data_IF_967175591990
#
_entry.id   IF_967175591990
#
_cell.length_a   1.000
_cell.length_b   1.000
_cell.length_c   1.000
_cell.angle_alpha   90.00
_cell.angle_beta   90.00
_cell.angle_gamma   90.00
#
_symmetry.space_group_name_H-M   'P 1'
#
loop_
_entity.id
_entity.type
_entity.pdbx_description
1 polymer ?
#
# COMPACT_ATOMS: atom_id res chain seq x y z
N UNK A 1 4.49 -2.05 -22.17
CA UNK A 1 4.45 -0.63 -21.31
C UNK A 1 5.13 -0.71 -20.04
N UNK A 2 5.69 -0.11 -19.22
CA UNK A 2 6.34 -0.66 -17.57
C UNK A 2 5.65 0.34 -16.71
N UNK A 3 5.38 -0.77 -15.64
CA UNK A 3 5.34 -0.57 -14.23
C UNK A 3 6.34 -0.58 -13.22
N UNK A 4 6.50 0.70 -12.45
CA UNK A 4 8.18 0.39 -11.53
C UNK A 4 7.47 0.79 -9.83
N UNK A 5 7.60 -0.55 -9.49
CA UNK A 5 6.68 -0.65 -7.67
C UNK A 5 8.28 -0.41 -6.93
N UNK A 6 7.97 1.22 -6.09
CA UNK A 6 8.94 1.63 -5.43
C UNK A 6 8.35 2.28 -4.24
N UNK A 7 8.68 3.26 -3.84
CA UNK A 7 7.65 3.80 -2.53
C UNK A 7 6.20 4.10 -3.11
N UNK A 8 5.92 4.34 -4.38
CA UNK A 8 5.00 4.27 -5.79
C UNK A 8 4.91 3.33 -6.45
N UNK A 9 4.02 3.48 -6.79
CA UNK A 9 3.57 2.60 -8.32
C UNK A 9 3.83 3.85 -9.24
N UNK A 10 5.30 3.70 -10.39
CA UNK A 10 5.46 4.34 -11.34
C UNK A 10 4.86 3.78 -12.75
N UNK A 11 4.27 4.60 -13.70
CA UNK A 11 3.64 4.10 -14.53
C UNK A 11 3.68 4.62 -16.08
N UNK A 12 4.17 4.05 -16.53
CA UNK A 12 4.45 4.79 -18.18
C UNK A 12 2.93 4.91 -18.51
N UNK A 13 2.01 5.87 -18.86
CA UNK A 13 0.87 6.41 -19.52
C UNK A 13 0.58 7.52 -20.61
N UNK A 14 -0.21 6.96 -21.37
CA UNK A 14 -0.66 8.56 -22.02
C UNK A 14 -1.53 9.18 -21.44
N UNK A 15 -2.69 9.98 -22.20
CA UNK A 15 -3.01 11.32 -21.47
C UNK A 15 -4.38 10.31 -20.92
N UNK A 16 -5.50 9.47 -22.07
CA UNK A 16 -6.36 8.60 -21.77
C UNK A 16 -6.07 7.87 -20.16
N UNK A 17 -4.78 7.36 -20.01
CA UNK A 17 -4.57 6.68 -18.92
C UNK A 17 -4.53 7.57 -17.88
N UNK A 18 -4.12 8.61 -17.89
CA UNK A 18 -3.36 9.47 -16.80
C UNK A 18 -4.81 10.22 -16.29
N UNK A 19 -5.65 10.55 -17.11
CA UNK A 19 -6.97 11.00 -16.74
C UNK A 19 -7.79 10.10 -16.37
N UNK A 20 -8.10 8.82 -16.60
CA UNK A 20 -8.61 7.66 -15.91
C UNK A 20 -8.38 7.73 -14.24
N UNK A 21 -6.67 7.75 -14.34
CA UNK A 21 -6.26 7.40 -12.92
C UNK A 21 -6.13 8.50 -12.18
N UNK A 22 -6.27 9.89 -12.73
CA UNK A 22 -6.45 10.73 -11.82
C UNK A 22 -8.24 11.46 -11.19
N UNK A 23 -8.99 10.55 -12.13
CA UNK A 23 -10.51 10.60 -11.73
C UNK A 23 -11.06 9.82 -10.62
N UNK A 24 -10.00 8.42 -10.92
CA UNK A 24 -9.92 7.36 -9.79
C UNK A 24 -10.04 7.69 -8.52
N UNK A 25 -8.73 8.31 -8.76
CA UNK A 25 -7.80 8.52 -7.36
C UNK A 25 -8.13 10.19 -6.75
N UNK A 26 -8.61 10.93 -7.40
CA UNK A 26 -9.86 11.86 -7.00
C UNK A 26 -10.60 12.16 -5.67
N UNK A 27 -10.65 12.00 -4.52
CA UNK A 27 -11.65 11.53 -3.58
C UNK A 27 -12.18 13.11 -2.93
N UNK A 28 -13.39 13.23 -2.75
CA UNK A 28 -14.20 14.48 -2.35
C UNK A 28 -14.94 13.75 -0.93
N UNK A 29 -14.67 14.80 -0.31
CA UNK A 29 -14.56 14.60 1.55
C UNK A 29 -16.09 15.33 1.72
N UNK A 30 -17.00 15.08 2.49
CA UNK A 30 -18.21 15.85 2.17
C UNK A 30 -17.77 16.32 3.64
N UNK A 31 -17.96 17.72 4.11
CA UNK A 31 -17.60 18.22 5.01
C UNK A 31 -18.40 18.15 6.24
N UNK A 32 -17.82 18.13 7.63
CA UNK A 32 -18.66 17.98 8.96
C UNK A 32 -20.12 19.21 9.23
N UNK A 33 -19.64 20.35 8.48
CA UNK A 33 -20.66 21.12 8.84
C UNK A 33 -20.82 21.74 7.37
N UNK A 34 -22.20 21.52 6.95
CA UNK A 34 -22.90 22.08 5.54
C UNK A 34 -22.65 23.32 5.02
N UNK A 35 -21.78 24.08 5.72
CA UNK A 35 -21.29 25.34 5.20
C UNK A 35 -19.98 25.47 4.79
N UNK A 36 -19.15 24.86 4.98
CA UNK A 36 -17.79 24.47 4.53
C UNK A 36 -17.62 23.72 3.02
N UNK A 37 -16.84 24.23 2.43
CA UNK A 37 -16.34 23.55 1.13
C UNK A 37 -16.13 22.04 1.30
N UNK A 38 -16.17 21.67 0.41
CA UNK A 38 -15.64 20.06 0.46
C UNK A 38 -14.08 20.05 0.34
N UNK A 39 -13.41 18.72 0.69
CA UNK A 39 -12.59 18.65 0.91
C UNK A 39 -12.41 17.81 -0.08
N UNK A 40 -11.27 18.06 -1.26
CA UNK A 40 -10.50 17.51 -2.36
C UNK A 40 -9.43 16.96 -2.57
N UNK A 41 -8.74 15.57 -2.09
CA UNK A 41 -7.79 15.07 -2.36
C UNK A 41 -7.41 13.95 -3.58
N UNK A 42 -6.49 14.48 -3.50
CA UNK A 42 -5.86 13.87 -4.63
C UNK A 42 -4.39 13.11 -4.49
N UNK A 43 -4.70 11.73 -4.51
CA UNK A 43 -3.46 10.99 -4.45
C UNK A 43 -2.95 10.25 -6.00
N UNK A 44 -3.12 10.33 -7.03
CA UNK A 44 -2.77 10.28 -8.30
C UNK A 44 -1.70 11.83 -8.44
N UNK A 45 -0.65 11.46 -8.91
CA UNK A 45 0.71 12.71 -9.02
C UNK A 45 1.21 12.41 -10.70
N UNK A 46 0.51 13.58 -11.30
CA UNK A 46 1.68 13.86 -12.78
C UNK A 46 3.35 13.96 -12.73
N UNK A 47 3.95 13.14 -13.12
CA UNK A 47 5.35 12.49 -12.93
C UNK A 47 6.46 13.86 -13.82
N UNK A 48 5.70 13.86 -15.42
CA UNK A 48 6.41 14.23 -16.59
C UNK A 48 5.26 13.77 -17.51
N UNK A 49 5.53 13.94 -18.95
CA UNK A 49 4.92 13.49 -19.92
C UNK A 49 5.40 12.30 -19.72
N UNK A 50 4.51 11.52 -20.27
CA UNK A 50 4.33 9.69 -20.25
C UNK A 50 4.67 9.22 -19.33
N UNK A 51 4.46 9.94 -17.88
CA UNK A 51 4.75 9.16 -16.38
C UNK A 51 4.02 10.20 -15.50
N UNK A 52 3.12 9.20 -14.92
CA UNK A 52 2.29 9.49 -13.23
C UNK A 52 2.94 8.45 -12.37
N UNK A 53 2.20 8.55 -11.02
CA UNK A 53 2.30 7.84 -10.33
C UNK A 53 0.88 7.63 -9.37
N UNK A 54 0.64 6.15 -8.70
CA UNK A 54 -0.59 5.80 -7.98
C UNK A 54 0.34 5.83 -6.60
N UNK A 55 -0.52 5.29 -5.64
CA UNK A 55 -0.29 4.72 -4.68
C UNK A 55 -0.14 3.78 -4.34
N UNK A 56 1.62 2.88 -3.80
CA UNK A 56 1.49 1.59 -3.15
C UNK A 56 0.25 0.85 -2.67
N UNK A 57 -0.16 -0.10 -2.85
CA UNK A 57 -1.38 -0.63 -2.92
C UNK A 57 -2.64 -0.63 -3.97
N UNK A 58 -2.49 0.12 -4.30
CA UNK A 58 -3.44 0.57 -5.57
C UNK A 58 -2.80 -0.50 -7.40
N UNK A 59 -2.30 -1.42 -7.33
CA UNK A 59 -1.68 -2.53 -8.09
C UNK A 59 -2.67 -3.17 -8.99
N UNK A 60 -4.02 -2.76 -8.57
CA UNK A 60 -5.17 -3.48 -9.38
C UNK A 60 -5.54 -2.07 -10.63
N UNK A 61 -4.48 -0.85 -10.69
CA UNK A 61 -4.67 -0.29 -11.65
C UNK A 61 -3.16 -0.49 -12.85
N UNK A 62 -2.73 -1.39 -12.63
CA UNK A 62 -1.47 -1.56 -13.20
C UNK A 62 -2.45 -2.37 -14.67
N UNK A 63 -2.37 -1.87 -15.72
CA UNK A 63 -2.76 -2.82 -17.03
C UNK A 63 -2.04 -3.79 -16.93
N UNK A 64 -3.00 -4.76 -17.70
CA UNK A 64 -1.98 -6.40 -17.58
C UNK A 64 -1.37 -6.84 -18.99
N UNK A 65 -0.88 -5.73 -19.68
CA UNK A 65 -0.18 -5.87 -20.59
C UNK A 65 1.34 -5.49 -20.15
N UNK A 66 1.18 -4.92 -18.60
CA UNK A 66 2.71 -3.88 -18.23
C UNK A 66 3.52 -4.69 -18.20
N UNK A 67 4.71 -4.72 -18.29
CA UNK A 67 6.03 -5.46 -17.30
C UNK A 67 5.93 -5.14 -16.14
N UNK A 68 6.11 -5.68 -15.38
CA UNK A 68 6.01 -5.13 -13.76
C UNK A 68 7.90 -5.18 -13.55
N UNK A 69 7.98 -4.08 -12.46
CA UNK A 69 9.90 -3.58 -12.47
C UNK A 69 9.62 -3.41 -10.96
N UNK A 70 9.88 -4.47 -9.59
CA UNK A 70 10.54 -4.30 -8.61
C UNK A 70 11.57 -3.83 -8.15
N UNK A 71 11.70 -2.43 -7.88
CA UNK A 71 12.45 -1.71 -7.39
C UNK A 71 12.23 -1.43 -5.99
N UNK A 72 11.86 -1.83 -4.53
CA UNK A 72 11.25 -1.23 -3.72
C UNK A 72 12.79 -2.05 -3.10
N UNK A 73 13.00 -1.23 -2.13
CA UNK A 73 14.15 -1.35 -1.51
C UNK A 73 14.17 -1.96 -0.07
N UNK A 74 14.53 -3.61 0.29
CA UNK A 74 14.75 -3.93 1.28
C UNK A 74 15.92 -4.33 1.90
N UNK A 75 15.51 -4.03 3.16
CA UNK A 75 16.70 -3.57 3.92
C UNK A 75 16.60 -4.88 5.46
N UNK A 76 16.56 -5.57 4.67
CA UNK A 76 16.85 -7.28 5.78
C UNK A 76 17.92 -7.13 6.76
N UNK A 77 17.14 -7.48 7.93
CA UNK A 77 17.87 -7.62 9.37
C UNK A 77 17.77 -9.03 9.49
N UNK A 78 18.89 -9.41 10.62
CA UNK A 78 18.05 -10.28 11.05
C UNK A 78 16.92 -10.12 12.82
N UNK A 79 16.32 -11.16 12.77
CA UNK A 79 15.18 -10.51 13.56
C UNK A 79 15.64 -12.08 14.86
N UNK A 80 15.20 -11.86 15.91
CA UNK A 80 15.52 -13.02 16.76
C UNK A 80 14.49 -13.49 16.49
N UNK A 81 14.42 -14.78 17.00
CA UNK A 81 13.05 -15.88 16.85
C UNK A 81 11.93 -15.78 17.95
N UNK A 82 10.74 -15.23 17.27
CA UNK A 82 9.51 -14.86 17.64
C UNK A 82 8.96 -16.18 18.70
N UNK A 83 8.85 -15.51 19.97
CA UNK A 83 9.22 -16.76 20.94
C UNK A 83 7.56 -16.74 21.43
N UNK A 84 5.98 -16.41 21.19
CA UNK A 84 5.13 -16.46 22.08
C UNK A 84 4.39 -17.40 20.96
N UNK A 85 3.25 -17.27 21.43
CA UNK A 85 2.70 -18.35 20.34
C UNK A 85 1.16 -17.64 19.94
N UNK A 86 0.91 -17.08 19.07
CA UNK A 86 -0.04 -16.86 18.30
C UNK A 86 -1.42 -17.15 18.72
N UNK A 87 -2.45 -16.58 19.11
CA UNK A 87 -3.92 -17.10 19.14
C UNK A 87 -4.07 -17.32 17.39
N UNK A 88 -5.32 -18.20 17.28
CA UNK A 88 -5.58 -18.61 15.86
C UNK A 88 -6.11 -17.50 15.00
N UNK A 89 -6.74 -16.44 15.65
CA UNK A 89 -6.96 -15.39 14.28
C UNK A 89 -5.94 -14.38 14.47
N UNK A 90 -5.05 -14.27 15.25
CA UNK A 90 -3.50 -13.71 14.86
C UNK A 90 -2.77 -14.44 13.70
N UNK A 91 -3.00 -15.91 14.11
CA UNK A 91 -2.32 -16.81 13.29
C UNK A 91 -2.73 -17.05 11.58
N UNK A 92 -4.30 -16.93 11.61
CA UNK A 92 -4.67 -16.24 10.69
C UNK A 92 -4.08 -15.26 9.67
N UNK A 93 -3.89 -13.88 10.50
CA UNK A 93 -3.20 -12.81 9.62
C UNK A 93 -1.99 -12.91 9.66
N UNK A 94 -1.16 -13.29 10.30
CA UNK A 94 0.10 -13.86 10.07
C UNK A 94 0.90 -14.57 8.67
N UNK A 95 -0.57 -15.68 8.77
CA UNK A 95 -0.60 -16.67 7.49
C UNK A 95 -0.44 -15.45 6.46
N UNK A 96 -1.31 -15.11 6.14
CA UNK A 96 -1.58 -14.14 5.08
C UNK A 96 -0.82 -12.75 4.27
N UNK A 97 -0.15 -12.58 5.46
CA UNK A 97 0.61 -11.44 5.34
C UNK A 97 2.18 -11.69 4.86
N UNK A 98 2.09 -10.57 3.61
CA UNK A 98 3.29 -11.25 2.89
C UNK A 98 3.91 -10.10 2.34
N UNK A 99 3.26 -8.68 2.07
CA UNK A 99 3.57 -8.00 1.60
C UNK A 99 2.43 -6.58 2.31
N UNK A 100 2.54 -5.51 1.43
CA UNK A 100 1.68 -4.25 2.18
C UNK A 100 0.52 -5.11 2.57
N UNK A 101 -0.12 -4.34 3.90
CA UNK A 101 -1.33 -5.20 3.99
C UNK A 101 -2.19 -3.73 5.04
N UNK A 102 -3.50 -4.17 5.26
CA UNK A 102 -4.00 -3.60 6.11
C UNK A 102 -4.71 -4.77 7.33
N UNK A 103 -4.38 -4.87 8.10
CA UNK A 103 -5.65 -5.71 9.41
C UNK A 103 -5.83 -4.42 10.18
N UNK A 104 -7.39 -4.94 9.99
CA UNK A 104 -8.88 -4.58 10.61
C UNK A 104 -8.91 -5.35 11.82
N UNK A 105 -8.38 -5.17 13.02
CA UNK A 105 -8.48 -5.34 14.40
C UNK A 105 -9.41 -4.60 15.19
N UNK A 106 -9.94 -5.02 16.25
CA UNK A 106 -10.73 -4.87 17.54
C UNK A 106 -10.09 -4.62 18.54
N UNK A 107 -10.06 -3.55 19.56
CA UNK A 107 -9.33 -3.40 20.66
C UNK A 107 -9.08 -4.23 21.51
N UNK A 108 -7.60 -4.98 21.90
CA UNK A 108 -7.33 -5.70 22.36
C UNK A 108 -7.18 -6.83 22.20
N UNK A 109 -7.40 -6.99 20.84
CA UNK A 109 -6.91 -8.48 20.10
C UNK A 109 -5.46 -8.36 20.20
N UNK A 110 -4.38 -7.33 20.32
CA UNK A 110 -3.22 -8.03 20.41
C UNK A 110 -2.50 -7.56 19.04
N UNK A 111 -2.78 -6.68 18.57
CA UNK A 111 -2.38 -5.85 17.13
C UNK A 111 -0.55 -5.88 17.24
N UNK A 112 -0.27 -5.41 18.53
CA UNK A 112 1.61 -5.65 18.60
C UNK A 112 1.95 -6.44 18.70
N UNK A 113 1.38 -7.51 19.12
CA UNK A 113 2.03 -9.08 19.27
C UNK A 113 2.21 -9.16 17.70
N UNK A 114 0.90 -9.58 17.13
CA UNK A 114 0.80 -9.66 15.84
C UNK A 114 2.02 -9.13 14.34
N UNK A 115 2.03 -7.66 15.32
CA UNK A 115 3.23 -6.78 13.93
C UNK A 115 4.16 -7.12 14.45
N UNK A 116 4.78 -7.55 15.58
CA UNK A 116 5.99 -8.24 16.00
C UNK A 116 6.21 -9.42 15.35
N UNK A 117 5.30 -9.95 15.52
CA UNK A 117 5.56 -11.60 14.62
C UNK A 117 5.76 -11.35 13.34
N UNK A 118 4.69 -10.27 12.58
CA UNK A 118 4.54 -10.16 11.52
C UNK A 118 6.12 -9.61 10.63
N UNK A 119 6.91 -8.42 11.65
CA UNK A 119 7.91 -8.32 10.85
C UNK A 119 8.99 -9.36 11.45
N UNK A 120 8.83 -9.88 12.12
CA UNK A 120 10.46 -10.80 12.92
C UNK A 120 10.01 -12.12 11.27
N UNK A 121 8.92 -12.27 10.98
CA UNK A 121 9.05 -13.40 9.12
C UNK A 121 9.09 -12.31 7.98
N UNK A 122 9.02 -11.77 8.09
CA UNK A 122 9.39 -10.53 7.11
C UNK A 122 11.08 -10.48 6.80
N UNK A 123 11.10 -10.51 8.18
CA UNK A 123 12.97 -9.91 8.24
C UNK A 123 13.44 -8.75 7.77
N UNK A 124 12.71 -7.81 8.02
CA UNK A 124 12.83 -6.45 7.78
C UNK A 124 13.00 -5.56 8.67
N UNK A 125 14.15 -4.42 7.89
CA UNK A 125 13.80 -3.48 9.46
C UNK A 125 12.80 -2.45 9.86
N UNK A 126 12.31 -2.75 10.18
CA UNK A 126 10.77 -2.31 10.78
C UNK A 126 11.15 -0.56 12.23
N UNK A 127 10.20 -0.04 11.55
CA UNK A 127 9.74 1.06 13.12
C UNK A 127 8.66 1.20 13.60
#
# INVERSE_FOLDING_TARGET
MKAVLSNRIYLSANKELMNRLERELTYTIAPRIPSDPPIVFKTFRYVREGLCSVPMGREDLIPSDYEIVDKRVVNEIEHPDFAYKLRPSQQMAYDEVYDNSIINAWVSWGKTITALAIAAKLGQKTL
#
